data_IF_018064736908
#
_entry.id   IF_018064736908
#
_cell.length_a   1.000
_cell.length_b   1.000
_cell.length_c   1.000
_cell.angle_alpha   90.00
_cell.angle_beta   90.00
_cell.angle_gamma   90.00
#
_symmetry.space_group_name_H-M   'P 1'
#
loop_
_entity.id
_entity.type
_entity.pdbx_description
1 polymer ?
#
# COMPACT_ATOMS: atom_id res chain seq x y z
N UNK A 1 28.17 -7.31 -3.69
CA UNK A 1 27.18 -7.04 -4.70
C UNK A 1 25.94 -6.68 -4.28
N UNK A 2 25.47 -5.41 -3.98
CA UNK A 2 24.52 -5.38 -2.84
C UNK A 2 23.14 -4.91 -4.08
N UNK A 3 22.05 -5.50 -4.33
CA UNK A 3 20.74 -5.37 -5.23
C UNK A 3 20.05 -4.68 -4.56
N UNK A 4 20.03 -3.80 -3.60
CA UNK A 4 19.18 -2.71 -2.56
C UNK A 4 19.22 -1.69 -3.62
N UNK A 5 18.10 -1.01 -4.68
CA UNK A 5 17.95 -0.04 -5.08
C UNK A 5 17.82 0.63 -3.91
N UNK A 6 18.44 1.89 -3.80
CA UNK A 6 18.55 3.06 -2.81
C UNK A 6 17.04 3.99 -2.98
N UNK A 7 16.61 3.86 -4.24
CA UNK A 7 14.86 4.93 -4.81
C UNK A 7 13.96 3.71 -4.19
N UNK A 8 13.85 2.94 -3.75
CA UNK A 8 12.39 2.27 -3.27
C UNK A 8 12.30 3.07 -1.84
N UNK A 9 11.67 4.27 -2.33
CA UNK A 9 11.14 4.83 -1.73
C UNK A 9 10.12 4.02 -0.19
N UNK A 10 10.68 3.29 1.00
CA UNK A 10 9.91 3.07 1.96
C UNK A 10 9.22 4.05 2.59
N UNK A 11 8.70 4.29 1.75
CA UNK A 11 7.97 5.81 2.54
C UNK A 11 6.96 5.43 3.52
N UNK A 12 7.27 5.82 5.07
CA UNK A 12 5.86 5.35 5.81
C UNK A 12 4.68 5.21 5.33
N UNK A 13 3.68 4.04 5.28
CA UNK A 13 2.86 4.02 4.98
C UNK A 13 2.02 5.71 5.70
N UNK A 14 1.60 6.25 4.42
CA UNK A 14 0.64 7.48 5.08
C UNK A 14 -0.65 6.91 6.04
N UNK A 15 -0.72 7.82 7.06
CA UNK A 15 -1.78 7.66 7.83
C UNK A 15 -3.57 7.50 6.78
N UNK A 16 -2.70 7.86 6.23
CA UNK A 16 -4.33 7.75 4.97
C UNK A 16 -4.63 6.41 3.83
N UNK A 17 -3.24 6.35 3.70
CA UNK A 17 -3.05 5.32 2.97
C UNK A 17 -3.44 3.76 4.32
N UNK A 18 -3.21 3.98 5.49
CA UNK A 18 -3.70 2.73 6.78
C UNK A 18 -5.09 2.88 6.78
N UNK A 19 -5.27 4.23 6.54
CA UNK A 19 -7.42 4.07 6.39
C UNK A 19 -7.50 3.77 5.29
N UNK A 20 -7.20 3.96 4.19
CA UNK A 20 -8.10 3.51 2.73
C UNK A 20 -7.88 1.92 3.16
N UNK A 21 -7.06 1.45 3.52
CA UNK A 21 -6.88 -0.19 3.85
C UNK A 21 -7.51 -0.99 4.10
N UNK A 22 -7.92 -0.04 5.89
CA UNK A 22 -9.08 -0.40 6.67
C UNK A 22 -10.36 0.04 6.09
N UNK A 23 -10.93 0.87 5.55
CA UNK A 23 -11.65 0.97 4.98
C UNK A 23 -11.89 0.08 3.69
N UNK A 24 -11.20 -0.38 2.91
CA UNK A 24 -11.37 -0.81 1.80
C UNK A 24 -10.88 -2.51 2.17
N UNK A 25 -10.80 -2.65 3.33
CA UNK A 25 -10.50 -4.36 3.41
C UNK A 25 -12.27 -4.83 4.47
N UNK A 26 -12.55 -3.65 4.86
CA UNK A 26 -13.90 -3.72 5.94
C UNK A 26 -15.16 -3.77 4.67
N UNK A 27 -15.16 -2.77 3.62
CA UNK A 27 -15.70 -2.94 2.31
C UNK A 27 -15.60 -4.47 1.56
N UNK A 28 -14.67 -4.78 0.81
CA UNK A 28 -14.15 -5.74 -0.08
C UNK A 28 -13.87 -6.80 0.71
N UNK A 29 -13.36 -6.97 2.25
CA UNK A 29 -12.62 -8.33 2.47
C UNK A 29 -11.42 -8.72 2.50
N UNK A 30 -10.85 -9.37 2.06
CA UNK A 30 -9.40 -10.48 2.08
C UNK A 30 -8.92 -10.21 0.19
N UNK A 31 -9.72 -9.13 -0.39
CA UNK A 31 -9.20 -8.93 -1.95
C UNK A 31 -8.37 -7.83 -2.31
N UNK A 32 -7.20 -7.79 -1.73
CA UNK A 32 -5.95 -7.15 -1.30
C UNK A 32 -5.42 -7.21 -2.96
N UNK A 33 -5.65 -7.76 -4.20
CA UNK A 33 -4.80 -7.05 -5.20
C UNK A 33 -5.93 -5.71 -5.76
N UNK A 34 -7.53 -5.53 -5.18
CA UNK A 34 -8.16 -4.77 -5.46
C UNK A 34 -8.10 -3.58 -4.63
N UNK A 35 -7.24 -3.73 -3.74
CA UNK A 35 -7.26 -2.33 -2.46
C UNK A 35 -5.39 -2.02 -2.99
N UNK A 36 -4.52 -3.27 -2.91
CA UNK A 36 -3.25 -1.95 -3.85
C UNK A 36 -3.65 -1.60 -5.27
N UNK A 37 -4.52 -1.70 -5.82
CA UNK A 37 -4.44 -1.11 -6.91
C UNK A 37 -5.30 0.20 -7.32
N UNK A 38 -5.99 0.54 -5.52
CA UNK A 38 -6.19 2.15 -5.52
C UNK A 38 -5.34 2.41 -4.54
N UNK A 39 -4.10 2.02 -4.11
CA UNK A 39 -3.24 2.72 -3.68
C UNK A 39 -2.62 3.54 -4.10
N UNK A 40 -2.46 5.50 -4.21
CA UNK A 40 -2.05 6.21 -4.90
C UNK A 40 -0.26 6.23 -5.04
N UNK A 41 0.54 5.30 -5.21
CA UNK A 41 1.72 5.26 -5.10
C UNK A 41 2.55 4.10 -5.04
N UNK A 42 1.63 3.08 -5.63
CA UNK A 42 2.31 1.27 -5.41
C UNK A 42 1.49 1.34 -6.77
#
# INVERSE_FOLDING_TARGET
KNYLRPNIKRGEMSKEEEDLIIRMHKLLGNRWSLIAGRLPGR
#
